data_IF_592667591005
#
_entry.id   IF_592667591005
#
_cell.length_a   1.000
_cell.length_b   1.000
_cell.length_c   1.000
_cell.angle_alpha   90.00
_cell.angle_beta   90.00
_cell.angle_gamma   90.00
#
_symmetry.space_group_name_H-M   'P 1'
#
loop_
_entity.id
_entity.type
_entity.pdbx_description
1 polymer ?
#
# COMPACT_ATOMS: atom_id res chain seq x y z
N UNK A 1 -13.36 12.42 -9.83
CA UNK A 1 -13.91 12.32 -8.65
C UNK A 1 -13.89 13.45 -7.94
N UNK A 2 -14.23 13.79 -6.65
CA UNK A 2 -14.18 15.17 -5.78
C UNK A 2 -13.08 15.63 -5.38
N UNK A 3 -12.03 14.92 -5.45
CA UNK A 3 -10.62 14.68 -4.67
C UNK A 3 -9.95 15.35 -6.26
N UNK A 4 -10.35 15.20 -7.25
CA UNK A 4 -9.42 15.78 -8.17
C UNK A 4 -10.14 17.14 -8.72
N UNK A 5 -11.51 17.68 -8.17
CA UNK A 5 -11.90 18.50 -8.69
C UNK A 5 -11.20 19.70 -7.76
N UNK A 6 -10.66 19.32 -6.57
CA UNK A 6 -9.97 20.70 -5.05
C UNK A 6 -8.45 20.35 -5.74
N UNK A 7 -8.00 19.35 -6.54
CA UNK A 7 -6.50 19.86 -6.09
C UNK A 7 -5.63 19.06 -7.38
N UNK A 8 -6.51 18.65 -8.45
CA UNK A 8 -6.17 18.58 -9.90
C UNK A 8 -4.90 17.75 -9.68
N UNK A 9 -5.21 16.42 -8.58
CA UNK A 9 -4.27 15.22 -8.71
C UNK A 9 -4.18 14.40 -9.51
N UNK A 10 -3.11 13.65 -9.96
CA UNK A 10 -3.00 12.74 -11.10
C UNK A 10 -2.34 11.49 -10.39
N UNK A 11 -2.73 10.47 -10.63
CA UNK A 11 -2.43 9.38 -9.83
C UNK A 11 -2.46 8.26 -11.03
N UNK A 12 -0.80 7.46 -10.36
CA UNK A 12 -0.37 6.15 -11.87
C UNK A 12 -0.04 5.08 -10.74
N UNK A 13 -0.68 4.16 -10.94
CA UNK A 13 0.05 2.90 -10.27
C UNK A 13 0.85 1.75 -11.30
N UNK A 14 2.17 1.15 -11.31
CA UNK A 14 2.85 0.66 -12.35
C UNK A 14 2.96 -0.45 -11.21
N UNK A 15 2.81 -1.59 -11.99
CA UNK A 15 3.43 -3.21 -11.24
C UNK A 15 4.00 -3.54 -12.09
N UNK A 16 5.68 -3.86 -11.36
CA UNK A 16 6.00 -4.97 -12.06
C UNK A 16 6.57 -6.13 -11.58
N UNK A 17 6.24 -7.36 -12.42
CA UNK A 17 6.29 -9.16 -11.35
C UNK A 17 7.17 -9.79 -12.61
N UNK A 18 8.46 -9.56 -10.65
CA UNK A 18 9.54 -10.64 -11.43
C UNK A 18 9.33 -12.13 -10.85
N UNK A 19 8.71 -12.84 -11.77
CA UNK A 19 8.70 -14.08 -10.99
C UNK A 19 9.60 -14.96 -10.77
N UNK A 20 11.15 -14.71 -11.70
CA UNK A 20 12.20 -15.85 -11.35
C UNK A 20 12.35 -15.06 -9.91
N UNK A 21 12.15 -13.85 -9.24
CA UNK A 21 12.76 -13.79 -7.86
C UNK A 21 11.67 -13.68 -7.32
N UNK A 22 10.83 -14.22 -7.96
CA UNK A 22 9.45 -14.26 -6.18
C UNK A 22 9.10 -13.26 -5.97
N UNK A 23 9.42 -11.51 -7.06
CA UNK A 23 8.82 -10.60 -6.36
C UNK A 23 7.77 -9.73 -6.92
N UNK A 24 7.45 -8.58 -6.43
CA UNK A 24 6.14 -7.43 -7.10
C UNK A 24 6.78 -6.51 -6.40
N UNK A 25 7.09 -5.24 -7.85
CA UNK A 25 7.57 -3.86 -7.57
C UNK A 25 6.38 -3.09 -7.67
N UNK A 26 6.16 -2.42 -6.92
CA UNK A 26 5.14 -1.46 -7.48
C UNK A 26 5.80 0.26 -7.09
N UNK A 27 5.39 0.81 -7.97
CA UNK A 27 5.50 2.29 -8.03
C UNK A 27 4.46 3.25 -8.19
N UNK A 28 3.83 3.75 -7.61
CA UNK A 28 2.88 5.00 -7.05
C UNK A 28 3.33 6.49 -7.15
N UNK A 29 2.90 6.87 -8.55
CA UNK A 29 3.00 8.14 -8.86
C UNK A 29 1.90 8.93 -8.94
N UNK A 30 2.10 10.24 -7.98
CA UNK A 30 1.24 10.99 -7.31
C UNK A 30 1.71 12.55 -7.84
N UNK A 31 1.03 13.19 -9.11
CA UNK A 31 1.39 14.89 -9.56
C UNK A 31 0.25 15.75 -8.84
N UNK A 32 0.70 16.02 -8.00
CA UNK A 32 -0.11 17.99 -7.58
C UNK A 32 -0.01 18.93 -8.85
N UNK A 33 -1.09 19.46 -9.26
CA UNK A 33 -0.68 20.34 -10.28
C UNK A 33 -0.53 22.28 -9.21
N UNK A 34 -1.48 21.74 -8.16
CA UNK A 34 -1.45 23.04 -7.37
C UNK A 34 -0.07 23.51 -6.76
N UNK A 35 0.57 24.87 -6.12
CA UNK A 35 1.86 24.53 -5.71
C UNK A 35 1.54 24.69 -4.27
N UNK A 36 0.47 24.57 -3.24
CA UNK A 36 0.36 24.91 -1.99
C UNK A 36 -0.03 23.37 -1.48
N UNK A 37 1.21 22.73 -1.48
CA UNK A 37 1.25 20.87 -0.78
C UNK A 37 1.25 21.04 0.77
N UNK A 38 1.48 22.20 1.67
CA UNK A 38 1.70 21.87 2.86
C UNK A 38 1.45 20.74 3.66
N UNK A 39 -0.15 20.66 3.28
CA UNK A 39 -1.28 20.16 4.36
C UNK A 39 -1.35 19.03 3.62
N UNK A 40 -1.08 18.19 2.63
CA UNK A 40 -1.46 17.26 1.48
C UNK A 40 -1.21 15.96 1.84
N UNK A 41 -1.98 14.94 2.49
CA UNK A 41 -1.31 13.72 2.37
C UNK A 41 -1.81 12.50 1.92
N UNK A 42 -1.16 12.20 1.66
CA UNK A 42 -1.28 10.37 0.97
C UNK A 42 -2.18 9.22 1.82
N UNK A 43 -2.63 7.90 1.37
CA UNK A 43 -2.25 6.59 2.27
C UNK A 43 -3.05 6.14 0.67
N UNK A 44 -1.88 4.84 1.09
CA UNK A 44 -2.27 3.84 -0.01
C UNK A 44 -2.75 2.38 1.12
N UNK A 45 -3.68 1.58 0.52
CA UNK A 45 -4.41 0.67 1.47
C UNK A 45 -4.38 -0.55 0.83
N UNK A 46 -3.54 -1.29 0.98
CA UNK A 46 -3.43 -2.65 0.43
C UNK A 46 -4.52 -4.11 1.52
N UNK A 47 -5.41 -4.12 0.91
CA UNK A 47 -6.25 -5.10 1.42
C UNK A 47 -5.51 -6.47 1.68
N UNK A 48 -5.52 -6.98 2.54
CA UNK A 48 -5.04 -8.30 2.70
C UNK A 48 -6.34 -9.18 3.02
N UNK A 49 -6.45 -10.67 2.56
CA UNK A 49 -7.33 -12.01 3.05
C UNK A 49 -7.17 -11.93 4.35
N UNK A 50 -8.90 -12.16 4.65
CA UNK A 50 -8.91 -13.01 6.02
C UNK A 50 -7.78 -13.99 6.27
N UNK A 51 -7.89 -14.22 7.23
CA UNK A 51 -7.02 -15.55 7.61
C UNK A 51 -5.33 -15.75 7.25
N UNK A 52 -5.20 -14.44 7.12
CA UNK A 52 -3.67 -14.21 6.75
C UNK A 52 -2.87 -13.64 7.89
N UNK A 53 -1.53 -13.68 8.48
CA UNK A 53 -1.02 -12.73 9.38
C UNK A 53 -0.01 -12.57 8.50
N UNK A 54 -0.15 -11.04 9.85
CA UNK A 54 0.90 -10.19 9.31
C UNK A 54 1.73 -9.70 10.98
N UNK A 55 2.82 -9.63 10.81
CA UNK A 55 3.73 -8.92 11.77
C UNK A 55 4.64 -7.94 11.02
N UNK A 56 4.50 -6.83 12.12
CA UNK A 56 5.33 -5.71 11.25
C UNK A 56 6.67 -6.04 12.29
N UNK A 57 7.72 -5.48 11.85
CA UNK A 57 9.38 -5.73 12.63
C UNK A 57 9.36 -5.01 12.70
N UNK A 58 10.77 -4.44 13.78
CA UNK A 58 11.42 -3.28 14.31
C UNK A 58 11.19 -2.14 13.21
N UNK A 59 12.21 -2.99 12.14
CA UNK A 59 12.87 -2.11 11.14
C UNK A 59 11.17 -1.75 10.47
N UNK A 60 10.39 -1.66 10.57
CA UNK A 60 9.33 -1.03 9.56
C UNK A 60 8.81 -2.14 8.80
N UNK A 61 9.36 -2.86 8.33
CA UNK A 61 9.13 -3.85 7.51
C UNK A 61 7.85 -5.02 8.34
N UNK A 62 7.03 -5.30 7.03
CA UNK A 62 6.07 -6.27 7.44
C UNK A 62 5.86 -7.37 6.75
N UNK A 63 5.99 -8.61 7.93
CA UNK A 63 6.10 -10.18 7.09
C UNK A 63 4.73 -10.51 7.28
N UNK A 64 4.25 -11.18 5.61
CA UNK A 64 3.28 -11.52 5.74
C UNK A 64 2.94 -13.45 5.50
N UNK A 65 2.13 -14.30 5.97
CA UNK A 65 1.77 -15.55 5.81
C UNK A 65 0.60 -15.62 5.29
N UNK A 66 0.53 -15.93 3.94
CA UNK A 66 -0.67 -16.21 3.08
C UNK A 66 -0.69 -17.53 2.25
N UNK A 67 -2.10 -18.51 2.95
CA UNK A 67 -1.56 -19.76 2.07
C UNK A 67 -0.05 -20.81 2.82
N UNK A 68 0.33 -20.62 4.00
CA UNK A 68 1.72 -20.79 4.18
C UNK A 68 3.10 -20.39 3.11
N UNK A 69 2.61 -19.42 2.52
CA UNK A 69 3.53 -18.81 1.63
C UNK A 69 4.05 -17.71 2.75
N UNK A 70 5.53 -17.28 3.15
CA UNK A 70 5.69 -16.58 3.35
C UNK A 70 6.12 -14.88 2.62
N UNK A 71 6.18 -14.05 2.89
CA UNK A 71 6.30 -12.77 2.05
C UNK A 71 6.37 -11.55 3.13
N UNK A 72 7.77 -10.51 2.22
CA UNK A 72 7.80 -9.64 2.87
C UNK A 72 7.66 -8.31 2.28
N UNK A 73 6.73 -7.44 2.34
CA UNK A 73 6.46 -6.07 2.05
C UNK A 73 7.36 -4.71 2.87
N UNK A 74 7.67 -4.00 1.75
CA UNK A 74 8.74 -2.88 2.08
C UNK A 74 7.91 -1.85 1.27
N UNK A 75 8.58 -0.27 1.67
CA UNK A 75 8.31 0.64 0.98
C UNK A 75 9.31 1.67 0.83
N UNK A 76 9.41 3.02 0.80
CA UNK A 76 9.91 3.91 0.60
C UNK A 76 9.39 5.11 1.65
N UNK A 77 7.79 4.64 2.31
CA UNK A 77 7.22 5.44 3.08
C UNK A 77 6.74 4.75 4.40
N UNK A 78 6.68 5.53 5.35
CA UNK A 78 6.20 4.81 6.68
C UNK A 78 4.84 3.63 6.29
N UNK A 79 5.17 2.35 6.89
CA UNK A 79 3.89 1.10 6.80
C UNK A 79 3.45 0.97 8.00
N UNK A 80 1.92 0.91 7.99
CA UNK A 80 1.77 0.22 9.50
C UNK A 80 0.47 -1.19 8.89
N UNK A 81 -0.10 -1.43 10.06
CA UNK A 81 -0.71 -2.48 9.91
C UNK A 81 -2.38 -1.74 10.70
N UNK A 82 -3.47 -2.35 9.61
CA UNK A 82 -4.41 -1.13 10.22
C UNK A 82 -5.92 -2.62 10.00
N UNK A 83 -6.82 -2.67 10.93
CA UNK A 83 -7.78 -3.60 11.13
C UNK A 83 -8.77 -2.71 9.70
N UNK A 84 -9.31 -4.07 9.23
CA UNK A 84 -10.23 -3.96 7.73
C UNK A 84 -10.91 -4.96 7.80
N UNK A 85 -11.82 -4.47 6.94
CA UNK A 85 -13.47 -5.60 6.60
C UNK A 85 -13.09 -5.87 5.39
N UNK A 86 -13.78 -7.82 5.58
CA UNK A 86 -13.88 -8.41 4.34
C UNK A 86 -15.30 -8.57 3.55
N UNK A 87 -15.57 -8.35 2.92
CA UNK A 87 -17.21 -9.09 2.53
C UNK A 87 -16.81 -10.10 1.07
N UNK A 88 -16.76 -10.71 1.58
CA UNK A 88 -16.82 -11.93 0.81
C UNK A 88 -18.50 -12.49 0.09
N UNK A 89 -19.01 -12.26 0.71
CA UNK A 89 -20.24 -12.81 0.31
C UNK A 89 -21.72 -11.40 1.28
N UNK A 90 -22.74 -11.66 0.63
CA UNK A 90 -23.81 -10.32 0.79
C UNK A 90 -23.43 -10.22 2.46
N UNK A 91 -23.81 -11.57 3.01
CA UNK A 91 -23.95 -11.75 4.03
C UNK A 91 -23.31 -12.38 5.35
N UNK A 92 -22.00 -12.24 4.68
CA UNK A 92 -20.62 -12.37 5.66
C UNK A 92 -19.40 -11.39 5.59
N UNK A 93 -19.18 -10.58 6.87
CA UNK A 93 -18.20 -9.84 7.05
C UNK A 93 -16.91 -10.56 7.91
N UNK A 94 -16.35 -10.55 7.11
CA UNK A 94 -14.67 -11.36 8.04
C UNK A 94 -13.87 -10.03 8.39
N UNK A 95 -13.44 -9.84 9.48
CA UNK A 95 -12.13 -9.54 10.44
C UNK A 95 -10.70 -9.76 8.81
N UNK A 96 -10.04 -8.77 8.60
CA UNK A 96 -9.24 -8.64 8.23
C UNK A 96 -8.18 -7.53 8.06
N UNK A 97 -6.99 -7.28 7.92
CA UNK A 97 -5.97 -6.60 7.87
C UNK A 97 -6.03 -6.08 6.57
N UNK A 98 -5.20 -4.86 6.68
CA UNK A 98 -4.63 -4.02 5.60
C UNK A 98 -3.32 -3.41 6.04
N UNK A 99 -2.22 -3.29 4.22
CA UNK A 99 -1.15 -2.22 4.85
C UNK A 99 -1.48 -1.40 4.53
N UNK A 100 -0.92 -0.14 5.40
CA UNK A 100 -1.40 1.20 4.91
C UNK A 100 -0.15 1.65 4.84
N UNK A 101 0.00 2.72 3.84
CA UNK A 101 1.66 3.14 2.73
C UNK A 101 0.96 4.92 3.39
N UNK A 102 1.26 5.81 4.41
CA UNK A 102 1.43 6.68 4.02
C UNK A 102 1.96 8.12 4.56
N UNK A 103 2.04 9.15 4.08
CA UNK A 103 2.91 9.96 4.01
C UNK A 103 2.36 11.66 3.76
N UNK A 104 3.56 12.42 3.80
CA UNK A 104 2.69 13.67 2.79
C UNK A 104 3.17 13.78 1.42
N UNK A 105 2.57 14.77 0.85
CA UNK A 105 3.06 14.93 -0.96
C UNK A 105 3.66 16.46 -0.12
N UNK A 106 5.33 16.26 -0.38
CA UNK A 106 5.83 17.34 -0.10
C UNK A 106 6.23 18.26 -1.81
N UNK A 107 6.09 17.72 -2.94
CA UNK A 107 6.54 18.23 -3.97
C UNK A 107 5.37 18.07 -4.91
N UNK A 108 5.51 18.60 -6.40
CA UNK A 108 4.33 18.30 -7.21
C UNK A 108 4.84 16.75 -7.34
N UNK A 109 5.75 16.47 -7.81
CA UNK A 109 6.18 14.63 -8.57
C UNK A 109 5.80 14.13 -7.27
N UNK A 110 5.18 13.03 -7.26
CA UNK A 110 6.15 12.42 -5.56
C UNK A 110 5.70 10.85 -6.23
N UNK A 111 7.27 10.27 -5.59
CA UNK A 111 7.10 8.40 -5.95
C UNK A 111 7.35 7.61 -4.98
N UNK A 112 6.30 7.05 -4.70
CA UNK A 112 6.17 5.75 -3.72
C UNK A 112 6.36 4.60 -4.07
N UNK A 113 7.24 3.80 -3.76
CA UNK A 113 7.72 2.48 -4.43
C UNK A 113 7.85 1.48 -2.92
N UNK A 114 7.15 0.46 -3.36
CA UNK A 114 6.89 -0.25 -2.09
C UNK A 114 7.51 -1.76 -3.17
N UNK A 115 7.26 -3.01 -2.45
CA UNK A 115 8.09 -4.19 -3.13
C UNK A 115 7.09 -5.30 -1.84
N UNK A 116 7.10 -6.86 -2.83
CA UNK A 116 6.30 -7.77 -1.97
C UNK A 116 7.08 -8.43 -2.63
N UNK A 117 7.73 -9.35 -1.92
CA UNK A 117 8.80 -10.70 -2.10
C UNK A 117 8.60 -11.63 -1.34
N UNK A 118 8.56 -12.82 -1.83
CA UNK A 118 9.04 -13.78 -1.24
C UNK A 118 9.74 -14.44 -0.39
N UNK A 119 9.47 -14.79 1.30
CA UNK A 119 10.18 -15.04 2.27
C UNK A 119 10.56 -16.53 2.54
N UNK A 120 11.48 -17.28 2.69
CA UNK A 120 11.34 -19.18 3.16
C UNK A 120 10.88 -18.82 4.70
#
# INVERSE_FOLDING_TARGET
NGYQKNYNTMYERKIVIKENEGKLVGDELIIVAKKDLAFLNFALRFHILPDSKLIQTQGGDILLSVNNQGWKFKSSHPIKIEDSLYFAHQDKISESKCILVEGTLKDKVNNINWTLEKSN
#
